data_IF_463020553648
#
_entry.id   IF_463020553648
#
_cell.length_a   1.000
_cell.length_b   1.000
_cell.length_c   1.000
_cell.angle_alpha   90.00
_cell.angle_beta   90.00
_cell.angle_gamma   90.00
#
_symmetry.space_group_name_H-M   'P 1'
#
loop_
_entity.id
_entity.type
_entity.pdbx_description
1 polymer ?
#
# COMPACT_ATOMS: atom_id res chain seq x y z
N UNK A 1 12.82 22.44 2.03
CA UNK A 1 12.29 22.83 0.98
C UNK A 1 11.53 22.08 0.71
N UNK A 2 11.52 20.49 0.15
CA UNK A 2 10.30 20.54 -0.63
C UNK A 2 9.04 19.82 0.26
N UNK A 3 8.91 19.81 1.70
CA UNK A 3 8.38 19.20 2.93
C UNK A 3 7.02 20.61 2.21
N UNK A 4 7.09 21.83 2.22
CA UNK A 4 6.19 23.04 2.42
C UNK A 4 5.32 22.82 0.57
N UNK A 5 5.87 21.89 0.09
CA UNK A 5 4.96 22.32 -1.23
C UNK A 5 4.18 20.44 -1.29
N UNK A 6 4.45 19.76 -0.26
CA UNK A 6 3.62 18.80 -0.29
C UNK A 6 2.14 18.97 0.27
N UNK A 7 1.31 18.66 -0.50
CA UNK A 7 0.05 18.74 -0.33
C UNK A 7 -0.79 17.37 -0.01
N UNK A 8 -1.09 16.76 1.21
CA UNK A 8 -1.67 15.75 1.13
C UNK A 8 -3.29 15.97 0.53
N UNK A 9 -3.88 14.52 0.21
CA UNK A 9 -4.86 14.70 -0.46
C UNK A 9 -5.93 15.11 0.60
N UNK A 10 -6.95 15.58 0.20
CA UNK A 10 -8.13 16.14 1.08
C UNK A 10 -9.13 15.42 0.82
N UNK A 11 -10.53 16.21 1.01
CA UNK A 11 -11.84 15.96 0.49
C UNK A 11 -12.17 16.72 -0.85
N UNK A 12 -13.11 16.07 -1.99
CA UNK A 12 -13.45 14.72 -2.04
C UNK A 12 -12.22 13.97 -2.52
N UNK A 13 -12.93 13.01 -2.26
CA UNK A 13 -11.77 11.32 -2.48
C UNK A 13 -12.78 10.34 -2.53
N UNK A 14 -12.52 9.32 -3.48
CA UNK A 14 -13.04 8.15 -3.68
C UNK A 14 -12.95 7.55 -2.16
N UNK A 15 -14.28 6.92 -1.70
CA UNK A 15 -14.31 6.54 -0.48
C UNK A 15 -13.89 4.89 -0.70
N UNK A 16 -13.80 4.17 -1.59
CA UNK A 16 -13.21 2.42 -1.78
C UNK A 16 -11.57 2.90 -1.35
N UNK A 17 -10.87 3.55 -2.37
CA UNK A 17 -9.21 4.03 -2.69
C UNK A 17 -8.55 4.79 -2.34
N UNK A 18 -9.44 5.73 -2.07
CA UNK A 18 -8.63 7.24 -1.46
C UNK A 18 -8.97 7.99 -2.82
N UNK A 19 -8.46 7.86 -3.60
CA UNK A 19 -8.22 8.66 -5.13
C UNK A 19 -9.08 9.97 -5.28
N UNK A 20 -8.16 10.69 -5.00
CA UNK A 20 -8.94 12.26 -5.46
C UNK A 20 -9.85 12.71 -6.60
N UNK A 21 -10.92 12.99 -5.87
CA UNK A 21 -12.12 13.35 -7.28
C UNK A 21 -12.69 14.28 -6.65
N UNK A 22 -13.38 14.48 -8.43
CA UNK A 22 -14.05 16.24 -8.47
C UNK A 22 -15.35 16.01 -8.12
N UNK A 23 -16.17 15.03 -7.96
CA UNK A 23 -17.69 14.47 -7.81
C UNK A 23 -17.66 13.35 -7.91
N UNK A 24 -19.40 13.18 -6.57
CA UNK A 24 -19.42 11.72 -6.55
C UNK A 24 -18.64 10.74 -5.24
N UNK A 25 -18.95 9.79 -5.10
CA UNK A 25 -18.57 8.73 -3.83
C UNK A 25 -17.29 7.68 -4.18
N UNK A 26 -16.97 7.52 -5.47
CA UNK A 26 -16.52 6.46 -6.37
C UNK A 26 -15.46 6.79 -7.22
N UNK A 27 -14.25 6.54 -7.65
CA UNK A 27 -13.35 6.74 -8.57
C UNK A 27 -13.82 5.92 -9.88
N UNK A 28 -13.86 5.94 -11.33
CA UNK A 28 -13.99 5.26 -12.55
C UNK A 28 -13.51 3.96 -12.24
N UNK A 29 -12.61 3.70 -11.40
CA UNK A 29 -11.95 2.42 -11.59
C UNK A 29 -12.45 1.19 -10.70
N UNK A 30 -12.82 1.98 -9.05
CA UNK A 30 -13.16 1.44 -8.24
C UNK A 30 -14.99 1.40 -8.61
N UNK A 31 -14.99 2.32 -9.66
CA UNK A 31 -17.21 1.86 -9.79
C UNK A 31 -16.72 0.57 -11.10
N UNK A 32 -15.73 0.29 -11.94
CA UNK A 32 -15.98 -0.66 -12.90
C UNK A 32 -15.12 -1.98 -12.15
N UNK A 33 -14.54 -1.88 -11.01
CA UNK A 33 -13.51 -3.28 -10.33
C UNK A 33 -14.21 -3.12 -9.06
N UNK A 34 -14.32 -4.21 -8.47
CA UNK A 34 -14.59 -4.98 -7.34
C UNK A 34 -13.39 -5.11 -6.77
N UNK A 35 -12.88 -4.35 -5.73
CA UNK A 35 -11.62 -5.13 -5.26
C UNK A 35 -11.63 -5.79 -4.07
N UNK A 36 -11.00 -6.31 -3.53
CA UNK A 36 -10.62 -7.63 -2.66
C UNK A 36 -10.84 -6.88 -1.32
N UNK A 37 -9.81 -5.99 -0.96
CA UNK A 37 -9.95 -5.21 0.30
C UNK A 37 -11.32 -4.06 0.56
N UNK A 38 -11.41 -3.56 1.86
CA UNK A 38 -12.24 -2.41 1.88
C UNK A 38 -12.01 -1.45 1.55
N UNK A 39 -11.26 -0.85 2.20
CA UNK A 39 -11.20 0.71 1.77
C UNK A 39 -9.61 0.45 1.90
N UNK A 40 -8.71 1.87 1.27
CA UNK A 40 -7.68 2.21 1.99
C UNK A 40 -7.84 3.82 1.39
N UNK A 41 -6.44 4.01 1.31
CA UNK A 41 -5.91 5.76 1.36
C UNK A 41 -4.71 5.84 1.23
N UNK A 42 -4.11 7.20 -0.01
CA UNK A 42 -3.05 7.31 -0.35
C UNK A 42 -2.74 8.19 0.27
N UNK A 43 -1.70 9.10 1.17
CA UNK A 43 -1.40 10.43 1.69
C UNK A 43 -1.66 11.53 0.24
N UNK A 44 -0.29 11.24 -0.40
CA UNK A 44 0.00 12.30 -1.27
C UNK A 44 -0.06 11.72 -2.68
N UNK A 45 -0.57 12.78 -3.87
CA UNK A 45 -1.16 12.42 -5.25
C UNK A 45 0.44 11.25 -5.78
N UNK A 46 0.66 10.59 -6.36
CA UNK A 46 1.64 10.46 -6.93
C UNK A 46 2.11 11.70 -8.53
N UNK A 47 2.71 12.15 -8.47
CA UNK A 47 2.80 13.27 -9.47
C UNK A 47 4.18 13.63 -9.26
N UNK A 48 4.44 14.60 -9.96
CA UNK A 48 6.42 14.84 -10.48
C UNK A 48 7.22 14.60 -9.38
N UNK A 49 6.74 15.64 -8.84
CA UNK A 49 7.54 15.90 -6.78
C UNK A 49 7.78 14.33 -5.92
N UNK A 50 6.11 13.95 -6.10
CA UNK A 50 6.46 12.81 -5.12
C UNK A 50 7.06 11.82 -6.14
N UNK A 51 7.23 11.20 -7.29
CA UNK A 51 7.76 10.64 -7.94
C UNK A 51 8.68 10.70 -8.13
N UNK A 52 10.31 11.97 -8.22
CA UNK A 52 10.93 12.00 -7.62
C UNK A 52 11.46 11.49 -6.58
N UNK A 53 10.73 12.02 -5.18
CA UNK A 53 11.08 11.39 -4.21
C UNK A 53 11.03 10.18 -3.34
N UNK A 54 9.84 9.46 -4.18
CA UNK A 54 9.82 8.04 -3.73
C UNK A 54 10.84 7.21 -4.80
N UNK A 55 11.20 7.88 -5.70
CA UNK A 55 12.70 7.28 -6.72
C UNK A 55 13.42 7.14 -6.09
N UNK A 56 14.34 8.41 -5.49
CA UNK A 56 15.23 8.52 -4.41
C UNK A 56 14.98 7.59 -2.96
N UNK A 57 14.13 7.28 -2.74
CA UNK A 57 13.60 6.52 -1.39
C UNK A 57 13.84 4.79 -2.08
N UNK A 58 13.58 4.75 -3.07
CA UNK A 58 13.83 3.75 -3.73
C UNK A 58 14.61 2.96 -4.20
N UNK A 59 15.62 4.04 -4.75
CA UNK A 59 17.22 3.86 -5.23
C UNK A 59 17.79 4.34 -5.03
N UNK A 60 18.30 5.23 -3.98
CA UNK A 60 19.08 6.24 -3.81
C UNK A 60 19.38 5.89 -2.34
N UNK A 61 19.40 5.14 -1.29
CA UNK A 61 19.05 4.71 -0.20
C UNK A 61 19.05 6.02 0.64
N UNK A 62 18.25 6.60 0.28
CA UNK A 62 17.43 8.24 1.22
C UNK A 62 16.62 7.42 2.35
N UNK A 63 16.73 6.79 3.21
CA UNK A 63 16.16 6.39 4.11
C UNK A 63 15.21 7.08 5.20
N UNK A 64 16.13 8.52 5.32
CA UNK A 64 15.14 9.39 5.96
C UNK A 64 13.70 10.02 5.57
N UNK A 65 13.63 9.53 4.17
CA UNK A 65 12.29 10.09 3.29
C UNK A 65 11.25 9.17 3.95
N UNK A 66 11.55 7.78 4.28
CA UNK A 66 10.85 7.08 5.11
C UNK A 66 10.34 7.40 6.50
N UNK A 67 11.25 7.92 7.50
CA UNK A 67 10.68 8.60 8.60
C UNK A 67 9.66 10.11 8.13
N UNK A 68 9.79 10.51 7.29
CA UNK A 68 8.97 11.96 6.74
C UNK A 68 7.55 10.71 6.36
N UNK A 69 7.86 10.27 5.24
CA UNK A 69 6.52 8.97 5.08
C UNK A 69 5.74 8.38 6.33
N UNK A 70 6.79 7.71 6.88
CA UNK A 70 5.50 7.41 8.06
C UNK A 70 4.90 8.16 9.20
N UNK A 71 5.92 8.90 9.61
CA UNK A 71 4.97 10.83 10.01
C UNK A 71 3.84 10.90 9.19
N UNK A 72 3.72 11.30 8.14
CA UNK A 72 3.08 11.60 7.14
C UNK A 72 1.52 11.24 7.08
N UNK A 73 2.12 9.43 7.24
CA UNK A 73 0.80 8.13 6.71
C UNK A 73 0.07 8.32 8.60
N UNK A 74 0.82 8.69 9.45
CA UNK A 74 0.22 8.91 11.02
C UNK A 74 -0.64 10.02 11.02
N UNK A 75 -0.12 10.86 10.78
CA UNK A 75 -0.77 12.01 10.87
C UNK A 75 -1.94 12.10 9.83
N UNK A 76 -1.80 11.74 8.83
CA UNK A 76 -2.98 12.48 7.91
C UNK A 76 -4.33 11.11 8.02
N UNK A 77 -3.67 10.15 8.32
CA UNK A 77 -4.63 8.52 7.94
C UNK A 77 -5.49 8.39 9.84
N UNK A 78 -5.41 9.32 11.28
CA UNK A 78 -6.06 9.40 12.36
C UNK A 78 -6.88 9.07 12.21
N UNK A 79 -7.95 9.00 11.14
CA UNK A 79 -9.16 9.08 11.28
C UNK A 79 -9.39 7.68 10.73
N UNK A 80 -8.99 7.07 9.70
CA UNK A 80 -9.27 5.80 9.12
C UNK A 80 -8.36 4.67 9.90
N UNK A 81 -7.40 5.20 10.72
CA UNK A 81 -6.73 4.48 11.58
C UNK A 81 -8.08 4.05 12.72
N UNK A 82 -8.73 4.82 12.82
CA UNK A 82 -9.28 4.66 14.29
C UNK A 82 -10.71 3.81 13.87
N UNK A 83 -11.40 4.10 12.86
CA UNK A 83 -12.38 3.53 11.81
C UNK A 83 -12.17 1.98 11.81
N UNK A 84 -10.73 1.75 11.38
CA UNK A 84 -10.33 0.62 10.57
C UNK A 84 -10.17 -0.38 11.81
N UNK A 85 -9.76 -0.16 12.84
CA UNK A 85 -9.22 -0.67 13.77
C UNK A 85 -8.28 -1.96 13.59
N UNK A 86 -7.12 -1.98 12.53
CA UNK A 86 -6.31 -2.83 12.50
C UNK A 86 -5.53 -3.36 13.26
N UNK A 87 -5.30 -5.03 13.33
CA UNK A 87 -5.07 -5.73 14.23
C UNK A 87 -3.18 -6.00 14.00
N UNK A 88 -3.49 -5.85 13.20
CA UNK A 88 -2.11 -6.11 12.20
C UNK A 88 -1.53 -5.19 10.75
N UNK A 89 -0.71 -4.68 11.16
CA UNK A 89 -0.26 -4.19 10.16
C UNK A 89 1.00 -5.09 9.29
N UNK A 90 0.78 -5.06 7.80
CA UNK A 90 1.42 -5.97 7.02
C UNK A 90 2.08 -5.06 6.08
N UNK A 91 3.34 -5.23 5.88
CA UNK A 91 4.07 -4.52 3.80
C UNK A 91 3.62 -5.42 3.06
N UNK A 92 3.47 -5.01 2.06
CA UNK A 92 4.13 -5.52 0.53
C UNK A 92 5.13 -6.26 0.57
N UNK A 93 5.60 -7.23 0.43
CA UNK A 93 6.74 -7.66 0.36
C UNK A 93 7.14 -7.45 -0.84
N UNK A 94 8.55 -7.33 -1.47
CA UNK A 94 9.13 -7.18 -2.23
C UNK A 94 9.53 -8.22 -3.10
N UNK A 95 10.06 -8.53 -4.10
CA UNK A 95 10.71 -10.02 -4.29
C UNK A 95 12.08 -9.84 -3.93
N UNK A 96 12.90 -10.70 -3.59
CA UNK A 96 14.79 -10.99 -2.81
C UNK A 96 15.22 -10.14 -3.80
N UNK A 97 15.33 -10.23 -5.14
CA UNK A 97 15.84 -9.67 -6.47
C UNK A 97 16.16 -7.74 -6.04
N UNK A 98 14.85 -7.85 -5.90
CA UNK A 98 14.56 -6.13 -5.93
C UNK A 98 14.99 -5.61 -4.39
N UNK A 99 14.64 -6.44 -3.42
CA UNK A 99 15.17 -6.24 -1.93
C UNK A 99 16.91 -5.81 -1.64
N UNK A 100 17.63 -7.20 -2.48
CA UNK A 100 18.87 -6.60 -2.28
C UNK A 100 19.65 -5.50 -3.69
N UNK A 101 18.81 -5.33 -4.58
CA UNK A 101 19.10 -4.05 -5.25
C UNK A 101 18.98 -2.90 -4.55
N UNK A 102 17.91 -2.73 -3.64
CA UNK A 102 17.78 -1.54 -3.05
C UNK A 102 18.02 -1.70 -1.64
N UNK A 103 18.71 -2.31 -1.34
CA UNK A 103 19.10 -2.48 0.19
C UNK A 103 18.14 -3.02 1.24
N UNK A 104 17.07 -2.88 1.32
CA UNK A 104 15.86 -2.84 2.37
C UNK A 104 14.34 -2.88 1.41
N UNK A 105 13.11 -3.66 1.94
CA UNK A 105 12.34 -3.28 1.42
C UNK A 105 11.08 -1.92 2.24
N UNK A 106 11.13 -1.28 1.28
CA UNK A 106 10.50 0.21 1.61
C UNK A 106 8.88 0.36 2.36
N UNK A 107 8.31 -0.52 1.36
CA UNK A 107 6.96 -1.03 2.68
C UNK A 107 7.18 -1.64 4.27
N UNK A 108 8.30 -2.01 4.00
CA UNK A 108 8.75 -3.17 5.56
C UNK A 108 8.99 -1.81 6.22
N UNK A 109 10.18 -1.06 5.80
CA UNK A 109 10.31 -0.05 6.35
C UNK A 109 9.33 1.18 7.44
N UNK A 110 8.22 1.62 6.00
CA UNK A 110 7.12 2.49 6.19
C UNK A 110 6.28 1.71 7.71
N UNK A 111 6.09 0.24 7.43
CA UNK A 111 4.96 -0.60 8.55
C UNK A 111 5.79 -0.57 9.91
N UNK A 112 7.15 -1.05 9.88
CA UNK A 112 7.12 -0.64 11.29
C UNK A 112 7.43 0.61 11.91
N UNK A 113 7.57 2.03 11.25
CA UNK A 113 7.60 2.95 11.94
C UNK A 113 6.20 3.63 12.05
N UNK A 114 5.33 3.22 10.65
CA UNK A 114 3.95 3.07 11.95
C UNK A 114 3.72 2.49 12.51
N UNK A 115 4.18 1.22 12.97
CA UNK A 115 3.25 0.55 14.04
C UNK A 115 4.00 1.01 15.09
N UNK A 116 5.16 1.87 15.38
CA UNK A 116 5.74 2.38 16.56
C UNK A 116 4.70 3.53 16.85
N UNK A 117 4.48 4.14 15.94
CA UNK A 117 3.26 5.17 16.11
C UNK A 117 2.58 5.30 16.69
N UNK A 118 1.62 3.92 15.71
CA UNK A 118 0.51 3.87 17.08
C UNK A 118 0.23 2.97 18.13
N UNK A 119 0.98 1.86 18.29
CA UNK A 119 1.02 0.87 18.89
C UNK A 119 0.59 -0.44 18.30
N UNK A 120 0.14 -0.43 16.57
CA UNK A 120 -0.22 -1.73 16.21
C UNK A 120 0.41 -2.67 15.73
N UNK A 121 0.29 -4.06 16.23
CA UNK A 121 1.43 -5.05 15.96
C UNK A 121 1.55 -5.10 14.88
N UNK A 122 3.19 -4.79 14.43
CA UNK A 122 3.67 -5.31 12.93
C UNK A 122 4.30 -6.24 12.57
N UNK A 123 4.07 -7.15 11.73
CA UNK A 123 5.02 -8.73 10.98
C UNK A 123 5.22 -8.71 9.55
N UNK A 124 6.24 -7.85 9.35
CA UNK A 124 6.87 -7.86 8.42
C UNK A 124 7.34 -9.25 7.41
N UNK A 125 7.02 -9.95 7.93
CA UNK A 125 7.26 -11.51 7.31
C UNK A 125 6.36 -12.63 6.78
N UNK A 126 5.13 -12.41 7.63
CA UNK A 126 4.22 -12.75 7.41
C UNK A 126 3.52 -12.91 5.83
N UNK A 127 3.86 -12.28 5.40
CA UNK A 127 3.51 -12.38 3.72
C UNK A 127 5.05 -12.27 2.98
N UNK A 128 4.84 -13.28 2.24
CA UNK A 128 6.15 -13.48 1.31
C UNK A 128 5.63 -13.25 -0.22
N UNK A 129 6.65 -12.61 -0.73
CA UNK A 129 6.61 -13.03 -2.47
C UNK A 129 7.52 -13.85 -2.81
N UNK A 130 7.11 -15.11 -3.63
CA UNK A 130 7.03 -16.09 -3.53
C UNK A 130 7.31 -16.15 -5.11
N UNK A 131 6.85 -15.86 -6.01
CA UNK A 131 6.87 -15.36 -7.74
C UNK A 131 7.43 -14.14 -8.22
N UNK A 132 8.55 -14.30 -8.85
CA UNK A 132 9.41 -13.17 -9.56
C UNK A 132 7.81 -12.57 -10.63
N UNK A 133 7.66 -11.84 -10.33
CA UNK A 133 6.57 -11.35 -11.53
C UNK A 133 7.19 -10.80 -12.91
N UNK A 134 7.39 -11.33 -13.75
CA UNK A 134 7.97 -10.87 -15.00
C UNK A 134 7.69 -9.67 -15.30
N UNK A 135 8.42 -8.91 -15.74
CA UNK A 135 7.79 -7.15 -15.70
C UNK A 135 6.19 -7.42 -16.92
N UNK A 136 5.64 -6.95 -16.57
CA UNK A 136 4.51 -6.93 -16.72
C UNK A 136 3.85 -5.99 -18.28
N UNK A 137 5.13 -5.85 -19.09
CA UNK A 137 4.91 -5.10 -20.03
C UNK A 137 3.90 -6.02 -20.82
N UNK A 138 3.75 -7.00 -21.58
CA UNK A 138 3.68 -7.85 -22.32
C UNK A 138 2.43 -8.63 -22.11
N UNK A 139 1.26 -8.44 -21.23
CA UNK A 139 0.53 -8.83 -20.32
C UNK A 139 -0.96 -8.13 -20.19
N UNK A 140 -1.87 -9.10 -20.32
CA UNK A 140 -3.34 -7.95 -20.26
C UNK A 140 -3.98 -7.69 -18.96
N UNK A 141 -4.89 -7.22 -18.27
CA UNK A 141 -5.12 -6.89 -17.43
C UNK A 141 -5.81 -8.78 -16.45
N UNK A 142 -6.07 -9.23 -17.35
CA UNK A 142 -6.69 -10.32 -16.64
C UNK A 142 -6.02 -11.39 -16.07
N UNK A 143 -4.82 -11.08 -17.17
CA UNK A 143 -3.44 -12.30 -16.70
C UNK A 143 -2.45 -11.64 -15.87
N UNK A 144 -2.23 -10.35 -15.69
CA UNK A 144 -1.63 -9.68 -14.40
C UNK A 144 -2.00 -10.16 -13.37
N UNK A 145 -3.69 -9.90 -13.56
CA UNK A 145 -4.58 -10.77 -12.17
C UNK A 145 -4.43 -11.90 -11.21
N UNK A 146 -4.14 -12.63 -12.41
CA UNK A 146 -4.02 -14.56 -12.45
C UNK A 146 -2.63 -13.96 -11.84
N UNK A 147 -1.57 -13.91 -12.58
CA UNK A 147 -0.02 -14.11 -12.05
C UNK A 147 -0.09 -13.38 -10.47
N UNK A 148 -0.60 -12.36 -10.36
CA UNK A 148 -0.75 -11.62 -9.16
C UNK A 148 -1.45 -12.21 -7.92
N UNK A 149 -2.31 -13.13 -8.05
CA UNK A 149 -2.85 -13.87 -6.84
C UNK A 149 -1.99 -15.35 -6.78
N UNK A 150 -1.07 -15.76 -7.30
CA UNK A 150 -0.06 -16.34 -7.11
C UNK A 150 1.35 -16.41 -6.24
N UNK A 151 1.31 -14.78 -6.67
CA UNK A 151 2.71 -13.95 -5.79
C UNK A 151 2.73 -13.91 -4.95
N UNK A 152 1.79 -14.21 -3.86
CA UNK A 152 2.15 -13.80 -2.49
C UNK A 152 1.76 -15.37 -1.79
N UNK A 153 2.48 -15.66 -0.58
CA UNK A 153 2.07 -16.79 0.40
C UNK A 153 2.00 -15.74 1.73
N UNK A 154 0.61 -16.33 2.25
CA UNK A 154 0.98 -16.03 4.00
C UNK A 154 1.57 -17.05 4.49
N UNK A 155 2.43 -16.94 5.58
CA UNK A 155 2.93 -17.86 6.36
C UNK A 155 2.60 -17.85 7.87
N UNK A 156 1.54 -17.01 8.16
CA UNK A 156 1.41 -17.28 9.70
C UNK A 156 -0.09 -17.36 9.65
N UNK A 157 -0.49 -16.96 11.26
CA UNK A 157 -2.07 -16.48 11.36
C UNK A 157 -2.75 -15.41 11.22
N UNK A 158 -4.03 -15.31 10.28
CA UNK A 158 -3.98 -14.27 10.14
C UNK A 158 -5.72 -14.35 10.35
N UNK A 159 -6.45 -15.25 10.84
CA UNK A 159 -7.60 -15.29 10.73
C UNK A 159 -8.58 -14.54 11.88
N UNK A 160 -9.53 -14.15 11.42
CA UNK A 160 -10.34 -12.68 12.22
C UNK A 160 -9.76 -11.43 12.10
N UNK A 161 -8.37 -11.38 11.84
CA UNK A 161 -7.74 -9.76 11.93
C UNK A 161 -8.28 -9.27 11.44
N UNK A 162 -8.16 -7.65 11.17
CA UNK A 162 -8.65 -6.59 10.86
C UNK A 162 -7.08 -6.52 10.39
N UNK A 163 -6.47 -6.26 8.91
CA UNK A 163 -5.26 -6.61 8.34
C UNK A 163 -5.08 -4.77 7.61
N UNK A 164 -4.00 -4.54 7.78
CA UNK A 164 -3.25 -2.66 7.01
C UNK A 164 -2.40 -3.06 6.68
N UNK A 165 -2.65 -3.38 5.13
CA UNK A 165 -1.67 -3.16 4.09
C UNK A 165 -1.01 -1.90 4.38
N UNK A 166 0.34 -2.05 4.12
CA UNK A 166 1.42 -1.12 3.72
C UNK A 166 2.30 -0.81 2.30
N UNK A 167 1.58 0.15 1.66
CA UNK A 167 3.34 -0.19 0.29
C UNK A 167 3.20 1.52 -0.25
N UNK A 168 4.10 1.84 -0.78
CA UNK A 168 4.72 3.61 -1.10
C UNK A 168 4.14 3.51 -2.11
N UNK A 169 3.21 3.28 -3.20
CA UNK A 169 2.61 3.92 -4.10
C UNK A 169 1.62 2.90 -4.56
N UNK A 170 0.15 3.08 -4.71
CA UNK A 170 -1.03 2.13 -5.20
C UNK A 170 -1.52 3.80 -6.95
N UNK A 171 -1.15 2.77 -7.44
CA UNK A 171 -1.75 2.81 -8.73
C UNK A 171 -3.13 2.47 -9.58
N UNK A 172 -2.96 1.01 -9.92
CA UNK A 172 -3.89 0.30 -10.14
C UNK A 172 -4.84 -0.91 -8.94
N UNK A 173 -4.01 -0.64 -8.03
CA UNK A 173 -4.74 -1.51 -7.15
C UNK A 173 -4.39 -2.92 -6.98
N UNK A 174 -3.81 -3.99 -8.08
CA UNK A 174 -3.54 -4.68 -8.54
C UNK A 174 -2.75 -5.42 -7.74
N UNK A 175 -1.65 -4.77 -7.27
CA UNK A 175 -1.03 -5.61 -6.19
C UNK A 175 -1.54 -5.38 -4.54
N UNK A 176 -2.57 -4.59 -4.36
CA UNK A 176 -3.30 -4.87 -2.89
C UNK A 176 -4.27 -5.47 -3.16
N UNK A 177 -5.27 -6.08 -4.36
CA UNK A 177 -6.12 -6.79 -4.30
C UNK A 177 -5.39 -8.31 -4.51
N UNK A 178 -4.43 -8.45 -4.99
CA UNK A 178 -3.76 -9.79 -4.94
C UNK A 178 -3.18 -10.33 -3.61
N UNK A 179 -2.94 -9.07 -3.00
CA UNK A 179 -2.36 -9.45 -1.33
C UNK A 179 -3.36 -9.61 -0.69
N UNK A 180 -4.85 -8.55 -0.77
CA UNK A 180 -6.17 -8.73 -0.19
C UNK A 180 -6.72 -9.93 -0.26
N UNK A 181 -6.97 -10.50 -1.85
CA UNK A 181 -7.07 -11.90 -1.60
C UNK A 181 -6.31 -13.21 -1.43
N UNK A 182 -5.20 -12.92 -0.96
CA UNK A 182 -4.52 -13.95 -0.19
C UNK A 182 -4.76 -14.18 1.65
N UNK A 183 -4.62 -12.87 2.08
CA UNK A 183 -5.05 -12.65 3.14
C UNK A 183 -6.33 -13.19 3.44
N UNK A 184 -7.30 -12.94 2.59
CA UNK A 184 -9.09 -13.00 2.90
C UNK A 184 -8.95 -15.02 2.75
N UNK A 185 -8.43 -15.57 1.83
CA UNK A 185 -8.33 -16.99 1.71
C UNK A 185 -7.96 -17.57 2.80
N UNK A 186 -7.23 -16.64 3.53
CA UNK A 186 -6.38 -18.16 4.94
C UNK A 186 -7.45 -17.09 6.28
N UNK A 187 -8.58 -16.63 5.97
CA UNK A 187 -9.41 -16.05 6.72
C UNK A 187 -8.89 -15.04 7.50
N UNK A 188 -8.32 -14.03 6.94
CA UNK A 188 -8.09 -12.30 7.80
C UNK A 188 -9.70 -11.97 7.52
N UNK A 189 -9.97 -11.05 8.24
CA UNK A 189 -11.23 -10.59 8.92
C UNK A 189 -10.92 -9.06 7.79
N UNK A 190 -11.36 -7.77 7.33
CA UNK A 190 -11.47 -6.55 7.24
C UNK A 190 -9.60 -6.73 6.62
N UNK A 191 -9.74 -5.99 5.12
CA UNK A 191 -8.65 -5.65 4.73
C UNK A 191 -8.42 -4.48 4.18
N UNK A 192 -7.56 -3.59 4.85
CA UNK A 192 -7.41 -1.99 4.29
C UNK A 192 -5.82 -1.84 4.00
N UNK A 193 -5.72 -0.69 3.47
CA UNK A 193 -4.48 0.00 3.00
C UNK A 193 -4.32 1.25 3.07
N UNK A 194 -2.85 1.21 3.39
CA UNK A 194 -2.29 3.21 3.61
C UNK A 194 -0.97 2.67 2.74
N UNK A 195 -1.01 3.80 2.06
CA UNK A 195 0.34 3.82 0.65
C UNK A 195 0.88 5.42 1.09
N UNK A 196 1.95 5.98 0.49
CA UNK A 196 2.98 7.38 0.85
C UNK A 196 1.56 8.05 -0.52
N UNK A 197 1.62 7.18 -1.96
CA UNK A 197 1.01 8.22 -2.78
C UNK A 197 0.13 6.92 -3.44
N UNK A 198 -1.19 7.93 -4.16
CA UNK A 198 -1.75 7.34 -4.65
C UNK A 198 -1.46 8.26 -6.46
N UNK A 199 -1.97 7.35 -7.11
CA UNK A 199 -2.04 7.85 -8.93
C UNK A 199 -3.40 8.33 -9.28
N UNK A 200 -3.23 9.42 -9.60
CA UNK A 200 -4.24 10.26 -10.30
C UNK A 200 -5.55 9.59 -11.61
N UNK A 201 -4.93 8.49 -11.68
CA UNK A 201 -5.90 7.84 -12.89
C UNK A 201 -6.42 6.24 -12.52
#
# INVERSE_FOLDING_TARGET
ECEKELRPIGHPRCYKCGKPIETGEYCRDCQKHRHMYEQGRGIFVYDGIMRRSVTRYKYYGCREYGDFYARAMYRYAQKELREWKPDLIVPVPVHRSKERQRGFNQAAYLAEKLGHYTGISTDVNIVQKVLKTKSQKKLNALQRRKNLEKAFCVTGDVRGKNILVIDDVYTTGSTIDAMAGCLKRKGAGNVYFLTVCIGRR
#
